data_IF_345058526016
#
_entry.id   IF_345058526016
#
_cell.length_a   1.000
_cell.length_b   1.000
_cell.length_c   1.000
_cell.angle_alpha   90.00
_cell.angle_beta   90.00
_cell.angle_gamma   90.00
#
_symmetry.space_group_name_H-M   'P 1'
#
loop_
_entity.id
_entity.type
_entity.pdbx_description
1 polymer ?
#
# COMPACT_ATOMS: atom_id res chain seq x y z
N UNK A 1 1.66 -4.25 14.80
CA UNK A 1 1.30 -3.37 13.10
C UNK A 1 2.63 -3.88 12.50
N UNK A 2 2.65 -4.28 11.43
CA UNK A 2 3.60 -4.39 10.17
C UNK A 2 4.32 -2.81 10.20
N UNK A 3 3.24 -2.42 9.86
CA UNK A 3 3.77 -0.50 8.89
C UNK A 3 3.99 0.42 10.20
N UNK A 4 3.07 0.09 10.91
CA UNK A 4 3.30 1.13 12.24
C UNK A 4 4.39 1.42 12.95
N UNK A 5 5.02 -0.79 13.03
CA UNK A 5 6.08 -0.95 14.16
C UNK A 5 5.83 -0.97 15.51
N UNK A 6 4.42 -0.60 16.23
CA UNK A 6 4.13 -0.47 17.10
C UNK A 6 3.11 -2.17 18.07
N UNK A 7 3.69 -2.39 18.91
CA UNK A 7 3.75 -3.91 19.55
C UNK A 7 2.00 -3.89 20.20
N UNK A 8 1.23 -2.96 20.35
CA UNK A 8 -0.15 -2.80 20.86
C UNK A 8 -0.65 -2.18 20.31
N UNK A 9 -2.22 -2.37 20.05
CA UNK A 9 -3.13 -1.16 19.69
C UNK A 9 -4.41 -0.82 20.84
N UNK A 10 -5.27 -0.47 20.55
CA UNK A 10 -6.22 -0.02 21.46
C UNK A 10 -6.99 -1.77 21.81
N UNK A 11 -7.65 -1.14 23.19
CA UNK A 11 -8.22 -2.29 24.30
C UNK A 11 -9.36 -2.81 23.69
N UNK A 12 -10.19 -1.99 22.95
CA UNK A 12 -12.07 -2.77 22.45
C UNK A 12 -11.82 -2.05 20.99
N UNK A 13 -13.14 -2.24 20.73
CA UNK A 13 -13.60 -2.16 19.27
C UNK A 13 -13.88 -1.13 18.95
N UNK A 14 -14.16 -0.64 20.11
CA UNK A 14 -14.83 1.31 19.46
C UNK A 14 -12.74 2.19 19.41
N UNK A 15 -11.91 1.44 20.74
CA UNK A 15 -10.47 2.24 20.99
C UNK A 15 -9.79 1.67 19.56
N UNK A 16 -9.36 2.47 18.58
CA UNK A 16 -8.84 1.92 17.38
C UNK A 16 -8.08 3.44 17.53
N UNK A 17 -6.56 2.52 17.84
CA UNK A 17 -4.92 3.39 17.93
C UNK A 17 -4.31 2.86 17.65
N UNK A 18 -3.38 2.98 16.62
CA UNK A 18 -1.78 3.07 16.49
C UNK A 18 -0.98 3.51 16.58
N UNK A 19 -0.30 4.40 15.42
CA UNK A 19 1.09 5.51 14.98
C UNK A 19 0.45 5.81 13.56
N UNK A 20 1.12 7.03 13.20
CA UNK A 20 1.38 6.65 11.84
C UNK A 20 2.70 5.55 11.19
N UNK A 21 1.75 5.08 9.75
CA UNK A 21 2.35 3.85 9.59
C UNK A 21 3.95 4.43 8.82
N UNK A 22 4.80 3.89 8.38
CA UNK A 22 5.74 4.33 7.47
C UNK A 22 5.14 4.57 5.81
N UNK A 23 4.65 3.69 5.44
CA UNK A 23 3.92 4.42 4.03
C UNK A 23 3.28 5.52 4.05
N UNK A 24 2.45 5.72 4.81
CA UNK A 24 1.75 7.18 4.81
C UNK A 24 3.26 8.37 5.67
N UNK A 25 4.04 7.93 6.43
CA UNK A 25 4.75 9.04 6.40
C UNK A 25 5.77 9.38 4.97
N UNK A 26 6.30 8.54 4.21
CA UNK A 26 6.59 8.42 2.82
C UNK A 26 5.46 9.13 1.53
N UNK A 27 4.06 9.09 1.58
CA UNK A 27 3.13 9.49 1.19
C UNK A 27 3.02 10.70 0.94
N UNK A 28 3.51 11.51 2.63
CA UNK A 28 3.29 13.50 2.52
C UNK A 28 4.07 13.83 2.27
N UNK A 29 5.48 13.16 2.03
CA UNK A 29 6.36 13.28 1.32
C UNK A 29 6.54 13.53 0.23
N UNK A 30 6.30 12.07 -0.95
CA UNK A 30 6.55 11.97 -1.71
C UNK A 30 5.05 12.23 -2.69
N UNK A 31 4.13 12.59 -1.83
CA UNK A 31 2.88 12.61 -2.91
C UNK A 31 2.90 14.36 -3.09
N UNK A 32 3.96 14.83 -3.03
CA UNK A 32 3.89 16.27 -3.71
C UNK A 32 4.48 16.28 -4.82
N UNK A 33 5.13 15.34 -5.36
CA UNK A 33 5.54 14.94 -6.53
C UNK A 33 4.67 14.31 -8.10
N UNK A 34 3.41 13.76 -6.97
CA UNK A 34 2.80 12.61 -8.04
C UNK A 34 1.18 13.35 -7.63
N UNK A 35 -0.04 13.04 -8.47
CA UNK A 35 -1.08 13.10 -8.75
C UNK A 35 -2.00 12.54 -7.28
N UNK A 36 -1.54 11.05 -7.08
CA UNK A 36 -1.72 10.36 -5.99
C UNK A 36 -0.63 10.16 -4.54
N UNK A 37 -0.85 10.67 -3.99
CA UNK A 37 -0.05 10.46 -2.88
C UNK A 37 0.49 9.05 -2.42
N UNK A 38 -0.63 7.99 -2.23
CA UNK A 38 -0.65 6.35 -2.20
C UNK A 38 -1.48 5.73 -2.57
N UNK A 39 -1.11 4.17 -2.37
CA UNK A 39 -2.02 3.45 -2.75
C UNK A 39 -2.57 2.59 -1.97
N UNK A 40 -3.67 2.28 -1.10
CA UNK A 40 -3.89 1.30 0.14
C UNK A 40 -4.93 0.48 -0.73
N UNK A 41 -3.91 -0.70 -1.09
CA UNK A 41 -4.60 -2.17 -2.16
C UNK A 41 -5.23 -3.67 -1.07
N UNK A 42 -5.96 -3.56 -0.86
CA UNK A 42 -6.11 -5.51 -0.53
C UNK A 42 -6.88 -6.12 -1.77
N UNK A 43 -6.52 -7.48 -1.35
CA UNK A 43 -7.49 -8.52 -1.86
C UNK A 43 -8.92 -9.25 -1.83
N UNK A 44 -9.08 -8.71 -0.42
CA UNK A 44 -10.40 -8.42 0.17
C UNK A 44 -11.26 -7.56 0.67
N UNK A 45 -12.69 -7.72 0.56
CA UNK A 45 -13.54 -6.56 0.81
C UNK A 45 -13.30 -6.20 2.13
N UNK A 46 -13.53 -4.67 2.44
CA UNK A 46 -13.43 -4.17 3.43
C UNK A 46 -14.27 -4.55 4.65
N UNK A 47 -14.36 -5.09 5.64
CA UNK A 47 -15.12 -5.42 6.75
C UNK A 47 -14.88 -4.78 7.87
N UNK A 48 -14.64 -3.29 8.27
CA UNK A 48 -13.74 -2.46 9.00
C UNK A 48 -15.34 -2.47 10.23
N UNK A 49 -16.46 -2.81 10.11
CA UNK A 49 -17.15 -2.72 11.60
C UNK A 49 -17.08 -3.97 12.60
N UNK A 50 -17.33 -3.65 13.98
CA UNK A 50 -17.15 -4.70 14.72
C UNK A 50 -15.88 -5.41 15.21
N UNK A 51 -16.14 -6.02 15.89
CA UNK A 51 -14.92 -6.92 16.84
C UNK A 51 -14.70 -8.46 16.06
N UNK A 52 -13.16 -8.26 15.49
CA UNK A 52 -12.83 -9.13 14.23
C UNK A 52 -11.93 -10.63 15.62
N UNK A 53 -11.03 -9.64 16.47
CA UNK A 53 -9.68 -10.12 16.90
C UNK A 53 -10.05 -10.38 18.72
N UNK A 54 -10.41 -10.96 19.17
CA UNK A 54 -10.74 -11.45 20.62
C UNK A 54 -12.62 -9.90 20.47
N UNK A 55 -12.01 -8.89 21.45
CA UNK A 55 -12.67 -7.53 21.33
C UNK A 55 -12.12 -6.26 20.84
N UNK A 56 -11.23 -6.88 19.35
CA UNK A 56 -10.29 -5.66 18.83
C UNK A 56 -11.27 -5.77 18.37
N UNK A 57 -11.48 -4.02 17.34
CA UNK A 57 -11.86 -3.70 16.37
C UNK A 57 -12.01 -4.20 14.84
N UNK A 58 -12.08 -4.94 14.06
CA UNK A 58 -12.08 -5.41 12.70
C UNK A 58 -10.93 -3.96 11.87
N UNK A 59 -10.91 -3.32 12.08
CA UNK A 59 -9.74 -2.47 11.30
C UNK A 59 -8.43 -2.80 11.72
N UNK A 60 -8.18 -3.52 12.56
CA UNK A 60 -6.61 -3.86 12.96
C UNK A 60 -6.54 -5.20 11.95
N UNK A 61 -7.31 -6.05 11.50
CA UNK A 61 -7.60 -6.91 10.22
C UNK A 61 -7.44 -7.13 8.90
N UNK A 62 -8.05 -5.39 9.08
CA UNK A 62 -8.60 -5.28 7.19
C UNK A 62 -7.47 -3.52 6.77
N UNK A 63 -6.77 -3.45 7.73
CA UNK A 63 -5.92 -2.06 7.16
C UNK A 63 -4.39 -2.32 7.62
N UNK A 64 -3.36 -1.91 6.86
CA UNK A 64 -2.24 -1.88 7.24
C UNK A 64 -1.47 -0.20 7.55
N UNK A 65 -2.51 0.55 6.43
CA UNK A 65 -1.64 2.13 6.44
C UNK A 65 -2.47 2.76 7.62
N UNK A 66 -2.21 3.72 8.32
CA UNK A 66 -2.51 4.87 9.33
C UNK A 66 -1.74 5.76 8.97
N UNK A 67 -2.80 6.70 8.69
CA UNK A 67 -2.62 8.46 8.04
C UNK A 67 -1.91 9.22 9.41
N UNK A 68 -2.86 8.43 11.04
CA UNK A 68 -2.87 9.20 12.03
C UNK A 68 -2.75 8.15 13.39
N UNK A 69 -2.59 8.18 14.44
CA UNK A 69 -2.57 7.61 15.50
C UNK A 69 -4.08 6.75 15.09
N UNK A 70 -4.86 7.41 15.02
CA UNK A 70 -6.66 6.78 15.35
C UNK A 70 -7.02 7.18 14.05
N UNK A 71 -6.17 7.43 12.73
CA UNK A 71 -6.53 7.12 11.67
C UNK A 71 -6.46 6.27 10.46
N UNK A 72 -6.82 5.11 10.71
CA UNK A 72 -6.98 3.85 9.68
C UNK A 72 -6.87 4.33 8.24
N UNK A 73 -6.74 3.98 7.22
CA UNK A 73 -7.20 3.95 6.10
C UNK A 73 -7.77 2.87 5.08
N UNK A 74 -8.94 2.73 5.02
CA UNK A 74 -9.37 2.37 4.42
C UNK A 74 -8.47 1.38 3.18
N UNK A 75 -8.85 0.11 2.63
CA UNK A 75 -8.20 -0.45 1.19
C UNK A 75 -9.27 -1.02 0.89
N UNK A 76 -8.65 -0.66 -0.50
CA UNK A 76 -9.56 -1.01 -2.36
C UNK A 76 -9.04 -2.58 -2.64
N UNK A 77 -9.83 -2.96 -2.92
CA UNK A 77 -10.11 -4.52 -3.36
C UNK A 77 -11.05 -4.56 -4.61
N UNK A 78 -11.69 -3.78 -5.45
CA UNK A 78 -12.04 -3.52 -6.47
C UNK A 78 -11.16 -3.14 -7.65
N UNK A 79 -10.83 -4.07 -8.31
CA UNK A 79 -9.83 -3.37 -9.52
C UNK A 79 -10.34 -2.18 -10.59
N UNK A 80 -11.72 -1.83 -10.16
CA UNK A 80 -12.55 -1.11 -11.08
C UNK A 80 -12.35 0.23 -10.51
N UNK A 81 -12.81 0.24 -9.33
CA UNK A 81 -12.45 1.59 -7.98
C UNK A 81 -10.85 1.93 -8.19
N UNK A 82 -10.14 0.98 -8.04
CA UNK A 82 -8.70 1.45 -8.37
C UNK A 82 -8.29 2.02 -9.49
N UNK A 83 -8.85 1.83 -10.95
CA UNK A 83 -8.86 2.26 -11.98
C UNK A 83 -9.33 3.47 -12.22
N UNK A 84 -10.74 3.38 -11.07
CA UNK A 84 -11.19 5.33 -11.47
C UNK A 84 -10.18 6.42 -10.94
N UNK A 85 -9.77 5.71 -9.65
CA UNK A 85 -9.14 6.37 -8.96
C UNK A 85 -7.78 6.56 -9.46
N UNK A 86 -7.38 6.17 -10.02
CA UNK A 86 -5.77 6.35 -11.07
C UNK A 86 -6.18 7.36 -12.49
N UNK A 87 -6.95 6.58 -12.99
CA UNK A 87 -7.12 7.47 -14.33
C UNK A 87 -8.75 7.95 -14.55
N UNK A 88 -9.62 7.80 -13.58
CA UNK A 88 -11.00 8.36 -14.07
C UNK A 88 -12.26 7.35 -14.31
N UNK A 89 -13.04 7.97 -14.92
CA UNK A 89 -14.03 7.80 -15.73
C UNK A 89 -14.23 7.48 -17.23
N UNK A 90 -12.62 7.77 -17.71
CA UNK A 90 -12.31 7.81 -19.52
C UNK A 90 -12.75 6.50 -19.75
N UNK A 91 -12.72 5.14 -19.25
CA UNK A 91 -12.82 4.23 -19.68
C UNK A 91 -11.66 3.74 -20.39
N UNK A 92 -10.85 4.06 -20.47
CA UNK A 92 -9.42 3.82 -21.34
C UNK A 92 -8.48 4.65 -20.80
N UNK A 93 -6.87 4.02 -20.20
CA UNK A 93 -5.91 4.57 -20.69
C UNK A 93 -5.10 5.61 -21.69
N UNK A 94 -5.92 5.59 -22.88
CA UNK A 94 -5.35 6.04 -24.26
C UNK A 94 -5.44 7.59 -23.96
N UNK A 95 -4.03 8.06 -24.37
CA UNK A 95 -3.95 10.02 -24.16
C UNK A 95 -5.33 10.24 -24.69
N UNK A 96 -6.17 10.46 -25.78
CA UNK A 96 -7.13 10.99 -26.08
C UNK A 96 -8.36 11.15 -24.58
N UNK A 97 -8.19 9.99 -24.27
CA UNK A 97 -9.28 9.74 -23.17
C UNK A 97 -8.61 10.80 -21.61
N UNK A 98 -7.69 10.86 -21.52
CA UNK A 98 -6.61 11.73 -20.34
C UNK A 98 -7.13 12.99 -20.38
N UNK A 99 -6.60 13.17 -22.45
CA UNK A 99 -6.46 14.77 -22.79
C UNK A 99 -8.03 14.88 -22.07
N UNK A 100 -9.29 14.68 -22.74
CA UNK A 100 -10.62 14.96 -22.61
C UNK A 100 -10.85 15.03 -20.78
N UNK A 101 -10.65 14.11 -19.92
CA UNK A 101 -10.63 14.28 -19.03
C UNK A 101 -9.91 15.62 -18.25
N UNK A 102 -8.90 15.72 -18.63
CA UNK A 102 -8.37 16.80 -17.71
C UNK A 102 -8.62 18.37 -18.46
N UNK A 103 -8.89 18.70 -19.34
CA UNK A 103 -9.86 19.61 -19.67
C UNK A 103 -11.25 19.61 -19.03
N UNK A 104 -11.76 18.17 -18.82
CA UNK A 104 -13.36 18.32 -18.01
C UNK A 104 -12.71 19.20 -16.74
N UNK A 105 -11.62 18.44 -15.88
CA UNK A 105 -11.30 18.89 -14.69
C UNK A 105 -10.76 20.30 -14.43
N UNK A 106 -10.23 20.76 -15.08
CA UNK A 106 -9.79 22.08 -15.23
C UNK A 106 -11.21 23.26 -15.36
N UNK A 107 -12.02 22.64 -16.31
CA UNK A 107 -13.24 23.38 -16.46
C UNK A 107 -14.02 23.32 -15.17
N UNK A 108 -13.87 22.59 -14.61
CA UNK A 108 -15.28 22.41 -13.20
C UNK A 108 -14.06 23.25 -12.16
N UNK A 109 -12.88 23.44 -12.26
CA UNK A 109 -11.98 23.82 -10.88
C UNK A 109 -12.21 24.90 -10.96
N UNK A 110 -12.42 25.77 -12.83
CA UNK A 110 -12.25 27.41 -13.02
C UNK A 110 -13.34 27.79 -12.30
N UNK A 111 -14.78 26.89 -12.56
CA UNK A 111 -16.38 27.09 -12.11
C UNK A 111 -15.98 27.10 -10.70
N UNK A 112 -15.37 26.16 -10.03
CA UNK A 112 -15.88 26.41 -8.26
C UNK A 112 -14.89 27.77 -7.85
N UNK A 113 -14.01 27.82 -8.91
CA UNK A 113 -12.64 28.98 -7.88
C UNK A 113 -13.36 30.09 -7.97
N UNK A 114 -13.92 30.67 -9.14
CA UNK A 114 -15.28 31.78 -9.65
C UNK A 114 -16.16 32.03 -8.32
N UNK A 115 -16.77 31.02 -8.29
CA UNK A 115 -18.02 31.13 -6.99
C UNK A 115 -17.23 30.83 -5.76
N UNK A 116 -16.11 30.58 -5.09
CA UNK A 116 -15.65 30.83 -4.22
C UNK A 116 -15.38 31.92 -3.91
N UNK A 117 -14.44 32.69 -4.89
CA UNK A 117 -14.22 34.26 -4.66
C UNK A 117 -15.53 35.26 -4.69
N UNK A 118 -16.68 35.08 -5.51
CA UNK A 118 -17.92 35.50 -5.04
C UNK A 118 -18.54 34.81 -3.73
N UNK A 119 -18.54 33.68 -3.21
CA UNK A 119 -18.97 33.94 -1.80
C UNK A 119 -18.13 34.29 -0.72
N UNK A 120 -17.07 34.31 -0.56
CA UNK A 120 -15.96 35.01 0.23
C UNK A 120 -16.26 36.67 0.00
N UNK A 121 -16.66 37.73 -0.84
CA UNK A 121 -17.20 38.80 -0.61
C UNK A 121 -18.66 39.24 0.01
N UNK A 122 -19.32 37.93 0.39
CA UNK A 122 -20.97 37.58 1.10
C UNK A 122 -20.66 37.37 2.24
N UNK A 123 -19.88 36.61 2.92
CA UNK A 123 -20.04 35.95 3.84
C UNK A 123 -18.86 36.81 4.52
N UNK A 124 -19.22 37.04 6.27
CA UNK A 124 -18.37 37.14 7.06
C UNK A 124 -17.19 36.77 7.91
N UNK A 125 -16.41 37.00 8.55
CA UNK A 125 -15.16 36.71 9.44
C UNK A 125 -14.96 35.38 9.37
N UNK A 126 -16.34 34.85 10.35
CA UNK A 126 -16.02 33.56 10.82
C UNK A 126 -16.27 32.21 9.55
N UNK A 127 -16.91 32.52 8.83
CA UNK A 127 -17.24 31.75 8.07
C UNK A 127 -16.05 31.67 6.41
N UNK A 128 -15.40 33.06 7.08
CA UNK A 128 -14.47 33.03 5.98
C UNK A 128 -13.19 32.07 6.39
N UNK A 129 -13.12 31.39 7.43
CA UNK A 129 -12.17 30.48 7.89
C UNK A 129 -12.13 29.61 7.46
N UNK A 130 -13.78 29.04 7.59
CA UNK A 130 -14.05 27.51 7.21
C UNK A 130 -13.89 27.27 5.48
N UNK A 131 -14.14 28.91 4.66
CA UNK A 131 -13.98 28.52 2.71
C UNK A 131 -12.30 28.59 2.82
N UNK A 132 -11.58 29.18 3.65
CA UNK A 132 -10.37 28.75 3.65
C UNK A 132 -9.81 27.63 3.18
N UNK A 133 -10.53 26.86 4.82
CA UNK A 133 -10.03 25.10 4.50
C UNK A 133 -10.41 24.64 3.25
N UNK A 134 -11.68 24.98 2.55
CA UNK A 134 -12.21 24.53 1.37
C UNK A 134 -10.74 25.10 0.15
N UNK A 135 -10.30 25.94 0.49
CA UNK A 135 -9.33 26.72 -0.68
C UNK A 135 -8.07 25.88 -0.64
N UNK A 136 -7.75 25.70 0.48
CA UNK A 136 -6.41 24.51 0.57
C UNK A 136 -6.60 23.12 -0.29
N UNK A 137 -7.82 22.58 0.26
CA UNK A 137 -8.63 21.62 -0.70
C UNK A 137 -8.59 21.97 -2.61
N UNK A 138 -8.55 23.17 -2.52
CA UNK A 138 -8.40 23.37 -4.21
C UNK A 138 -7.31 23.54 -4.69
N UNK A 139 -6.42 23.89 -3.94
CA UNK A 139 -4.67 24.14 -4.47
C UNK A 139 -4.65 22.82 -4.72
N UNK A 140 -4.97 21.28 -3.41
CA UNK A 140 -4.52 20.35 -3.67
C UNK A 140 -5.20 19.66 -5.06
N UNK A 141 -6.08 20.57 -5.54
CA UNK A 141 -6.73 19.95 -6.64
C UNK A 141 -5.48 20.44 -8.04
N UNK A 142 -5.68 22.10 -7.87
CA UNK A 142 -4.81 22.89 -8.46
C UNK A 142 -3.31 21.96 -9.27
N UNK A 143 -2.74 21.51 -8.04
CA UNK A 143 -1.76 20.60 -8.13
C UNK A 143 -1.21 19.49 -8.94
N UNK A 144 -2.53 18.69 -8.28
CA UNK A 144 -3.03 17.42 -9.28
C UNK A 144 -2.96 17.57 -10.63
N UNK A 145 -3.77 18.85 -11.28
CA UNK A 145 -3.73 18.52 -12.35
C UNK A 145 -2.52 18.97 -12.96
N UNK A 146 -2.36 20.18 -12.53
CA UNK A 146 -0.61 20.68 -13.28
C UNK A 146 0.22 19.34 -13.26
N UNK A 147 0.42 18.64 -12.15
CA UNK A 147 1.08 17.16 -12.56
C UNK A 147 0.67 16.14 -13.90
N UNK A 148 -0.59 16.16 -14.05
CA UNK A 148 -1.34 15.44 -15.15
C UNK A 148 -0.88 16.07 -16.11
N UNK A 149 -1.10 17.54 -16.45
CA UNK A 149 -0.59 17.97 -17.49
C UNK A 149 1.26 17.74 -17.71
N UNK A 150 2.06 17.89 -16.83
CA UNK A 150 3.26 17.29 -16.93
C UNK A 150 3.37 15.61 -17.59
N UNK A 151 2.27 14.95 -17.05
CA UNK A 151 2.35 13.54 -17.19
C UNK A 151 1.61 13.04 -18.85
N UNK A 152 1.33 13.95 -19.02
CA UNK A 152 0.30 13.52 -20.29
C UNK A 152 0.84 12.87 -21.87
N UNK A 153 2.37 13.32 -22.05
CA UNK A 153 2.67 12.72 -22.91
C UNK A 153 3.65 10.75 -22.73
N UNK A 154 3.54 10.67 -21.46
CA UNK A 154 3.80 9.57 -20.79
C UNK A 154 2.69 8.41 -21.93
N UNK A 155 3.73 7.78 -22.42
CA UNK A 155 2.91 6.61 -23.60
C UNK A 155 2.17 5.71 -22.51
N UNK A 156 1.37 4.81 -22.82
CA UNK A 156 0.80 4.09 -21.55
C UNK A 156 -0.01 3.15 -22.55
N UNK A 157 0.90 1.66 -22.00
CA UNK A 157 -0.66 0.36 -22.42
C UNK A 157 -1.91 0.60 -22.87
N UNK A 158 -2.52 0.30 -23.46
CA UNK A 158 -4.29 0.24 -23.79
C UNK A 158 -4.51 -0.57 -22.13
N UNK A 159 -5.15 0.09 -21.60
CA UNK A 159 -5.72 -0.82 -20.79
C UNK A 159 -7.28 -0.19 -20.56
N UNK A 160 -8.37 -1.27 -20.46
CA UNK A 160 -10.09 -0.70 -20.45
C UNK A 160 -9.96 -0.90 -18.91
N UNK A 161 -10.69 -0.56 -18.73
CA UNK A 161 -11.48 -0.20 -17.02
C UNK A 161 -11.96 -1.89 -17.04
N UNK A 162 -11.75 -2.31 -15.78
CA UNK A 162 -12.13 -3.16 -15.42
C UNK A 162 -13.94 -3.17 -14.88
N UNK A 163 -14.41 -4.30 -15.29
CA UNK A 163 -15.91 -4.41 -14.51
C UNK A 163 -16.20 -4.55 -13.06
N UNK A 164 -14.99 -5.04 -12.52
CA UNK A 164 -15.45 -5.28 -10.61
C UNK A 164 -13.73 -6.19 -10.50
N UNK A 165 -14.32 -7.11 -9.25
CA UNK A 165 -13.42 -7.93 -8.80
C UNK A 165 -13.36 -9.09 -9.43
N UNK A 166 -12.69 -10.10 -10.23
CA UNK A 166 -12.63 -10.94 -10.77
C UNK A 166 -13.09 -12.31 -9.76
N UNK A 167 -13.94 -13.46 -9.75
CA UNK A 167 -13.99 -14.72 -8.63
C UNK A 167 -12.95 -15.41 -8.82
N UNK A 168 -12.16 -15.55 -9.70
CA UNK A 168 -11.01 -16.33 -9.53
C UNK A 168 -9.50 -15.56 -9.04
N UNK A 169 -9.15 -16.20 -7.72
CA UNK A 169 -8.53 -15.57 -6.95
C UNK A 169 -6.91 -14.64 -7.81
N UNK A 170 -6.52 -15.80 -8.82
CA UNK A 170 -5.16 -15.64 -9.61
C UNK A 170 -5.61 -14.35 -10.43
N UNK A 171 -6.66 -14.48 -11.08
CA UNK A 171 -7.02 -13.33 -12.18
C UNK A 171 -7.42 -11.85 -11.73
N UNK A 172 -7.93 -12.16 -10.33
CA UNK A 172 -8.26 -10.81 -9.45
C UNK A 172 -6.55 -10.43 -9.01
N UNK A 173 -5.70 -10.77 -8.72
CA UNK A 173 -4.71 -11.03 -8.00
C UNK A 173 -3.64 -10.25 -9.39
N UNK A 174 -3.80 -10.73 -10.74
CA UNK A 174 -3.27 -10.26 -11.78
C UNK A 174 -3.48 -8.99 -12.07
N UNK A 175 -4.94 -8.57 -12.24
CA UNK A 175 -5.66 -7.51 -12.96
C UNK A 175 -5.22 -6.71 -11.95
N UNK A 176 -4.99 -6.63 -10.23
CA UNK A 176 -4.42 -6.09 -8.70
C UNK A 176 -3.11 -5.14 -9.11
N UNK A 177 -2.06 -6.48 -9.59
CA UNK A 177 -0.84 -6.01 -10.05
C UNK A 177 -0.64 -5.66 -11.38
N UNK A 178 -1.03 -5.32 -12.46
CA UNK A 178 -1.61 -5.43 -13.53
C UNK A 178 -1.73 -3.68 -13.14
N UNK A 179 -2.50 -3.33 -12.35
CA UNK A 179 -3.12 -1.86 -12.11
C UNK A 179 -1.95 -0.90 -11.31
N UNK A 180 -0.84 -1.95 -10.36
CA UNK A 180 -0.07 -1.66 -9.47
C UNK A 180 0.98 -1.19 -10.77
N UNK A 181 1.29 -2.17 -11.63
CA UNK A 181 2.53 -1.69 -12.64
C UNK A 181 1.77 -0.17 -13.44
N UNK A 182 0.54 -0.28 -14.20
CA UNK A 182 0.36 1.10 -14.60
C UNK A 182 0.11 1.97 -13.97
N UNK A 183 0.05 2.09 -13.03
CA UNK A 183 0.04 3.26 -11.72
C UNK A 183 1.31 3.94 -11.65
N UNK A 184 2.37 2.83 -11.45
CA UNK A 184 4.34 3.15 -11.51
C UNK A 184 4.04 3.57 -13.10
N UNK A 185 3.95 3.23 -14.30
CA UNK A 185 4.15 3.45 -15.46
C UNK A 185 4.07 4.71 -15.63
N UNK A 186 2.70 5.37 -14.92
CA UNK A 186 2.00 6.34 -15.34
C UNK A 186 2.58 7.70 -14.40
N UNK A 187 3.85 6.99 -14.00
CA UNK A 187 4.00 8.26 -12.24
C UNK A 187 3.28 8.93 -11.45
N UNK A 188 1.92 7.82 -10.98
CA UNK A 188 1.50 8.33 -10.52
C UNK A 188 1.68 7.79 -9.23
N UNK A 189 1.58 7.51 -8.45
CA UNK A 189 1.92 7.45 -7.03
C UNK A 189 3.70 6.70 -6.73
N UNK A 190 4.04 7.07 -5.92
CA UNK A 190 5.30 6.27 -4.92
C UNK A 190 5.18 5.48 -4.29
N UNK A 191 3.85 5.46 -3.67
CA UNK A 191 3.80 4.05 -2.84
C UNK A 191 2.20 3.62 -2.41
N UNK A 192 2.84 2.32 -2.73
CA UNK A 192 1.53 1.27 -2.73
C UNK A 192 1.75 0.15 -1.37
N UNK A 193 0.83 0.15 -0.90
CA UNK A 193 0.32 -0.68 0.25
C UNK A 193 -0.49 -1.71 0.00
N UNK A 194 -0.39 -3.22 -0.39
CA UNK A 194 -0.92 -4.04 -0.69
C UNK A 194 -0.84 -5.37 -0.08
N UNK A 195 -1.99 -5.71 0.64
CA UNK A 195 -2.48 -6.91 1.78
C UNK A 195 -3.11 -7.99 0.81
N UNK A 196 -2.24 -9.10 0.37
CA UNK A 196 -2.80 -10.24 -0.72
C UNK A 196 -3.63 -10.96 0.42
N UNK A 197 -3.83 -10.83 1.44
CA UNK A 197 -4.62 -11.63 2.26
C UNK A 197 -4.89 -10.75 3.78
N UNK A 198 -6.38 -10.70 4.56
CA UNK A 198 -6.08 -10.13 5.61
C UNK A 198 -5.57 -11.37 6.39
N UNK A 199 -5.35 -10.57 7.76
CA UNK A 199 -5.37 -11.58 9.17
C UNK A 199 -6.54 -12.26 9.13
N UNK A 200 -7.17 -13.47 9.48
CA UNK A 200 -8.23 -14.12 9.58
C UNK A 200 -9.17 -14.84 8.54
N UNK A 201 -8.44 -14.48 7.32
CA UNK A 201 -9.02 -14.68 6.32
C UNK A 201 -9.83 -16.06 6.62
N UNK A 202 -10.97 -16.32 5.70
CA UNK A 202 -11.36 -17.98 5.53
C UNK A 202 -11.53 -18.62 4.14
N UNK A 203 -10.70 -17.77 3.56
CA UNK A 203 -10.88 -18.40 2.36
C UNK A 203 -9.66 -19.54 1.63
N UNK A 204 -10.34 -20.43 1.29
CA UNK A 204 -10.04 -22.19 0.57
C UNK A 204 -8.92 -21.70 -0.72
N UNK A 205 -8.29 -22.78 -0.60
CA UNK A 205 -7.43 -22.67 -1.85
C UNK A 205 -7.46 -23.89 -2.46
N UNK A 206 -8.74 -24.38 -3.06
CA UNK A 206 -8.90 -25.90 -3.73
C UNK A 206 -7.78 -26.08 -5.21
N UNK A 207 -7.29 -24.59 -5.58
CA UNK A 207 -6.74 -25.05 -7.04
C UNK A 207 -5.71 -25.50 -6.49
N UNK A 208 -4.80 -25.72 -5.29
CA UNK A 208 -3.78 -25.96 -4.82
C UNK A 208 -3.85 -27.22 -3.80
N UNK A 209 -5.34 -27.88 -3.76
CA UNK A 209 -5.86 -29.06 -2.93
C UNK A 209 -5.79 -28.41 -1.39
N UNK A 210 -5.92 -27.10 -1.37
CA UNK A 210 -5.98 -27.07 -0.41
C UNK A 210 -7.50 -26.26 0.13
N UNK A 211 -8.50 -26.91 0.64
CA UNK A 211 -9.84 -26.86 0.51
C UNK A 211 -10.27 -26.24 1.79
N UNK A 212 -9.47 -26.53 2.96
CA UNK A 212 -9.50 -26.11 4.83
C UNK A 212 -9.29 -23.99 4.24
N UNK A 213 -10.26 -23.80 4.99
CA UNK A 213 -10.30 -22.30 5.54
C UNK A 213 -9.05 -21.90 6.27
N UNK A 214 -7.98 -20.69 5.42
CA UNK A 214 -7.02 -20.37 5.44
C UNK A 214 -6.52 -20.15 6.92
N UNK A 215 -6.96 -19.33 7.74
CA UNK A 215 -7.11 -19.12 9.27
C UNK A 215 -7.47 -19.92 10.05
N UNK A 216 -8.56 -20.78 10.50
CA UNK A 216 -8.31 -21.98 11.15
C UNK A 216 -7.66 -23.07 10.78
N UNK A 217 -7.05 -23.48 9.35
CA UNK A 217 -6.10 -24.46 9.26
C UNK A 217 -4.42 -23.43 10.16
N UNK A 218 -3.99 -22.20 9.85
CA UNK A 218 -3.08 -21.43 10.77
C UNK A 218 -2.74 -22.01 12.46
N UNK A 219 -3.56 -22.94 12.70
CA UNK A 219 -3.87 -23.30 14.25
C UNK A 219 -3.90 -24.58 14.24
N UNK A 220 -2.43 -25.35 12.93
CA UNK A 220 -2.76 -26.19 12.87
C UNK A 220 -2.45 -27.31 14.23
N UNK A 221 -1.30 -27.13 14.85
CA UNK A 221 -1.59 -27.43 16.34
C UNK A 221 -0.04 -27.94 16.09
N UNK A 222 1.14 -27.98 15.32
CA UNK A 222 2.47 -28.91 15.18
C UNK A 222 1.64 -30.17 14.27
N UNK A 223 0.44 -30.46 13.99
CA UNK A 223 0.32 -32.16 13.37
C UNK A 223 0.68 -31.67 12.09
N UNK A 224 1.70 -32.69 11.19
CA UNK A 224 2.58 -32.84 10.09
C UNK A 224 1.86 -32.44 8.77
N UNK A 225 0.76 -32.97 8.64
CA UNK A 225 -0.76 -33.04 7.41
C UNK A 225 -1.19 -31.75 6.89
N UNK A 226 -1.21 -31.08 8.49
CA UNK A 226 -2.09 -29.75 8.65
C UNK A 226 -1.01 -28.26 8.40
N UNK A 227 0.47 -28.74 8.83
CA UNK A 227 1.64 -27.96 8.37
C UNK A 227 1.83 -27.73 7.01
N UNK A 228 2.07 -29.22 6.30
CA UNK A 228 2.24 -29.37 4.54
C UNK A 228 1.14 -28.49 4.13
N UNK A 229 0.08 -28.51 4.54
CA UNK A 229 -1.58 -27.93 3.94
C UNK A 229 -1.19 -26.32 3.94
N UNK A 230 -0.85 -25.83 5.07
CA UNK A 230 -0.44 -24.43 5.26
C UNK A 230 0.99 -24.05 4.73
N UNK A 231 1.95 -24.94 4.71
CA UNK A 231 3.35 -24.75 3.63
C UNK A 231 2.73 -24.24 2.15
N UNK A 232 2.03 -25.20 1.67
CA UNK A 232 1.42 -25.05 0.33
C UNK A 232 0.97 -23.64 0.16
N UNK A 233 0.44 -23.17 0.72
CA UNK A 233 -0.78 -21.87 1.33
C UNK A 233 0.53 -20.67 0.79
N UNK A 234 1.58 -20.61 1.94
CA UNK A 234 2.79 -20.04 1.85
C UNK A 234 3.80 -19.63 0.72
N UNK A 235 4.31 -20.94 0.35
CA UNK A 235 4.43 -21.51 -1.13
C UNK A 235 3.70 -20.53 -2.66
N UNK A 236 2.19 -21.16 -2.44
CA UNK A 236 1.40 -20.81 -3.88
C UNK A 236 1.36 -18.95 -3.21
N UNK A 237 1.70 -18.28 -1.99
CA UNK A 237 1.20 -16.79 -2.11
C UNK A 237 2.75 -16.02 -2.45
N UNK A 238 4.01 -17.39 -2.26
CA UNK A 238 5.06 -16.45 -2.34
C UNK A 238 4.97 -16.94 -3.96
N UNK A 239 5.03 -17.89 -4.74
CA UNK A 239 5.31 -17.93 -6.29
C UNK A 239 4.39 -16.59 -7.12
N UNK A 240 3.00 -16.89 -6.63
CA UNK A 240 2.43 -15.48 -7.29
C UNK A 240 3.27 -14.17 -6.89
N UNK A 241 3.56 -14.05 -6.04
CA UNK A 241 4.30 -12.76 -5.80
C UNK A 241 5.74 -12.60 -6.70
N UNK A 242 6.36 -13.78 -6.42
CA UNK A 242 7.83 -13.68 -7.76
C UNK A 242 7.14 -13.38 -8.99
N UNK A 243 5.72 -13.96 -9.36
CA UNK A 243 5.59 -13.17 -11.04
C UNK A 243 5.26 -11.79 -10.99
N UNK A 244 4.78 -10.94 -9.92
CA UNK A 244 4.38 -9.94 -9.02
C UNK A 244 5.92 -9.37 -9.99
N UNK A 245 7.00 -9.73 -9.51
CA UNK A 245 9.04 -9.06 -9.12
C UNK A 245 9.15 -9.34 -10.87
N UNK A 246 8.61 -9.95 -11.53
CA UNK A 246 9.16 -10.86 -12.97
C UNK A 246 8.51 -9.25 -14.02
N UNK A 247 6.73 -9.53 -13.61
CA UNK A 247 6.19 -8.26 -14.01
C UNK A 247 7.53 -6.75 -14.18
N UNK A 248 8.06 -6.45 -12.75
CA UNK A 248 8.45 -4.86 -12.78
C UNK A 248 10.03 -5.20 -13.23
N UNK A 249 10.60 -6.44 -12.94
CA UNK A 249 11.36 -6.94 -14.11
C UNK A 249 11.90 -6.58 -15.32
N UNK A 250 10.37 -6.82 -15.74
CA UNK A 250 10.36 -6.76 -17.73
C UNK A 250 9.91 -4.94 -17.64
N UNK A 251 9.52 -4.20 -16.52
CA UNK A 251 8.90 -2.97 -17.18
C UNK A 251 10.10 -2.30 -16.82
N UNK A 252 10.33 -1.64 -17.87
CA UNK A 252 11.45 -0.23 -18.04
C UNK A 252 11.40 0.76 -17.30
N UNK A 253 12.24 1.51 -16.67
CA UNK A 253 11.94 2.85 -15.60
C UNK A 253 13.32 3.71 -15.82
N UNK A 254 12.96 4.32 -17.01
CA UNK A 254 14.85 5.48 -16.75
C UNK A 254 15.74 4.52 -17.53
N UNK A 255 16.67 4.66 -16.75
CA UNK A 255 18.69 4.05 -17.24
C UNK A 255 18.17 2.23 -16.74
N UNK A 256 17.08 1.88 -16.12
CA UNK A 256 16.51 0.39 -15.13
C UNK A 256 15.39 0.09 -15.47
N UNK A 257 14.76 -1.08 -14.70
CA UNK A 257 13.84 -1.65 -14.45
C UNK A 257 12.86 -0.74 -13.24
N UNK A 258 11.32 -0.82 -13.38
CA UNK A 258 10.85 -0.52 -12.14
C UNK A 258 11.63 -1.76 -10.54
N UNK A 259 11.53 -2.76 -11.01
CA UNK A 259 12.67 -3.58 -9.47
C UNK A 259 13.67 -3.20 -9.53
N UNK A 260 14.27 -2.13 -10.09
CA UNK A 260 15.89 -1.66 -10.16
C UNK A 260 15.48 -0.17 -9.01
N UNK A 261 14.26 0.36 -9.32
CA UNK A 261 14.48 1.33 -8.57
C UNK A 261 13.00 1.44 -7.04
N UNK A 262 12.64 0.54 -7.17
CA UNK A 262 11.61 0.37 -6.16
C UNK A 262 12.48 -0.55 -4.47
N UNK A 263 11.93 0.13 -3.59
CA UNK A 263 11.96 -0.74 -2.44
C UNK A 263 10.80 -1.50 -2.25
N UNK A 264 11.15 -2.87 -1.80
CA UNK A 264 9.73 -3.50 -1.55
C UNK A 264 10.24 -4.20 -0.42
N UNK A 265 9.16 -4.09 1.15
CA UNK A 265 8.97 -4.81 1.76
C UNK A 265 7.96 -5.96 1.83
N UNK A 266 8.39 -7.39 2.09
CA UNK A 266 6.98 -8.31 2.02
C UNK A 266 7.31 -8.98 3.25
N UNK A 267 6.27 -9.81 4.20
CA UNK A 267 5.93 -10.37 4.74
C UNK A 267 4.67 -10.34 5.72
N UNK A 268 5.58 -10.95 6.86
CA UNK A 268 3.83 -10.84 7.80
C UNK A 268 4.33 -10.69 9.54
N UNK A 269 3.72 -10.51 9.96
CA UNK A 269 3.79 -10.33 11.50
C UNK A 269 3.57 -11.03 12.16
N UNK A 270 3.89 -12.67 11.71
CA UNK A 270 4.01 -13.71 12.69
C UNK A 270 4.04 -15.02 11.84
N UNK A 271 5.48 -15.31 12.34
CA UNK A 271 6.31 -16.04 12.28
C UNK A 271 5.62 -17.79 12.25
N UNK A 272 5.27 -17.50 13.51
CA UNK A 272 4.61 -19.29 13.22
C UNK A 272 3.28 -18.48 14.03
N UNK A 273 2.22 -19.06 13.09
CA UNK A 273 0.74 -19.27 13.01
C UNK A 273 -0.02 -20.08 14.51
N UNK A 274 0.37 -21.01 14.62
CA UNK A 274 -0.18 -22.23 15.44
C UNK A 274 -0.03 -21.37 16.93
N UNK A 275 1.63 -20.71 17.65
CA UNK A 275 1.60 -20.09 18.48
C UNK A 275 1.74 -18.39 18.61
N UNK A 276 1.27 -18.29 17.24
CA UNK A 276 0.93 -16.18 17.21
C UNK A 276 2.87 -15.64 17.72
N UNK A 277 3.86 -16.47 17.17
CA UNK A 277 4.74 -16.50 17.50
C UNK A 277 5.42 -15.09 16.30
N UNK A 278 5.97 -13.74 17.36
CA UNK A 278 6.42 -12.62 16.55
C UNK A 278 7.86 -12.87 16.27
N UNK A 279 8.51 -13.97 17.36
CA UNK A 279 10.09 -14.30 16.53
C UNK A 279 10.45 -14.34 15.23
N UNK A 280 11.87 -14.05 14.70
CA UNK A 280 12.46 -14.57 13.26
C UNK A 280 11.07 -14.55 12.32
N UNK A 281 10.49 -12.77 12.60
CA UNK A 281 9.41 -12.89 11.33
C UNK A 281 9.89 -13.12 9.53
N UNK A 282 8.75 -13.97 8.98
CA UNK A 282 9.46 -14.39 7.24
C UNK A 282 9.64 -12.86 6.60
N UNK A 283 10.44 -11.95 6.59
CA UNK A 283 10.55 -10.60 6.10
C UNK A 283 11.15 -10.73 5.06
N UNK A 284 11.34 -10.30 3.60
CA UNK A 284 11.98 -10.00 2.42
C UNK A 284 12.00 -8.46 2.48
N UNK A 285 13.34 -7.98 2.02
CA UNK A 285 13.41 -6.84 1.70
C UNK A 285 13.90 -6.87 0.22
N UNK A 286 13.31 -5.98 -0.76
CA UNK A 286 13.62 -6.61 -2.26
C UNK A 286 13.88 -5.59 -3.31
N UNK A 287 14.17 -5.55 -4.53
CA UNK A 287 14.28 -4.35 -5.26
C UNK A 287 15.96 -3.44 -5.25
N UNK A 288 15.98 -2.89 -5.90
CA UNK A 288 17.17 -2.17 -5.78
C UNK A 288 17.55 -0.55 -5.53
N UNK A 289 15.86 -0.09 -5.29
CA UNK A 289 15.89 1.33 -4.04
C UNK A 289 16.98 2.44 -4.74
N UNK A 290 16.92 2.16 -6.39
CA UNK A 290 17.65 3.32 -7.25
C UNK A 290 19.49 3.33 -6.89
N UNK A 291 19.78 1.89 -6.14
CA UNK A 291 21.44 1.81 -5.95
C UNK A 291 21.09 1.83 -4.39
N UNK A 292 20.01 2.26 -3.55
CA UNK A 292 20.23 2.44 -1.88
C UNK A 292 20.23 1.21 -1.26
N UNK A 293 19.67 -0.26 -2.50
CA UNK A 293 19.70 -1.35 -1.30
C UNK A 293 20.80 -2.44 -2.10
N UNK A 294 21.31 -3.26 -1.23
CA UNK A 294 22.11 -4.81 -1.77
C UNK A 294 21.42 -5.71 -1.55
N UNK A 295 21.22 -6.69 -2.59
CA UNK A 295 20.37 -7.73 -2.68
C UNK A 295 21.51 -9.01 -2.57
N UNK A 296 20.58 -9.71 -2.35
CA UNK A 296 21.33 -11.34 -2.18
C UNK A 296 22.09 -12.11 -1.26
N UNK A 297 21.57 -11.42 0.14
CA UNK A 297 22.17 -11.55 1.58
C UNK A 297 20.79 -12.06 2.30
N UNK A 298 20.89 -12.72 3.46
CA UNK A 298 20.12 -13.71 4.12
C UNK A 298 21.29 -13.36 5.57
N UNK A 299 19.96 -12.55 6.39
CA UNK A 299 20.65 -11.62 7.66
C UNK A 299 20.15 -12.53 8.80
N UNK A 300 20.28 -12.70 9.90
CA UNK A 300 20.28 -12.96 11.08
C UNK A 300 20.86 -12.19 12.52
N UNK A 301 20.21 -11.42 13.22
CA UNK A 301 20.94 -11.12 14.12
C UNK A 301 20.68 -11.95 15.74
N UNK A 302 21.35 -11.27 16.84
CA UNK A 302 22.03 -12.42 17.97
C UNK A 302 21.06 -11.87 19.07
N UNK A 303 21.18 -10.59 18.49
CA UNK A 303 19.93 -9.60 19.80
C UNK A 303 18.32 -9.12 19.62
N UNK A 304 18.08 -10.35 18.74
CA UNK A 304 16.70 -10.39 18.37
C UNK A 304 15.94 -9.00 17.84
N UNK A 305 16.43 -8.46 17.57
CA UNK A 305 15.71 -6.42 17.02
C UNK A 305 14.50 -6.91 16.97
N UNK A 306 13.33 -5.38 17.25
CA UNK A 306 12.06 -5.19 16.92
C UNK A 306 12.41 -4.78 15.30
N UNK A 307 11.38 -5.54 14.27
CA UNK A 307 11.02 -5.12 13.35
C UNK A 307 10.73 -3.68 13.20
N UNK A 308 10.32 -2.90 13.61
CA UNK A 308 10.39 -1.33 13.74
C UNK A 308 12.10 -0.35 13.53
N UNK A 309 13.07 -1.38 13.78
CA UNK A 309 14.33 -0.92 13.60
C UNK A 309 14.76 -1.13 12.10
N UNK A 310 13.82 -2.49 11.39
CA UNK A 310 14.21 -2.01 9.75
C UNK A 310 13.17 -0.81 9.60
N UNK A 311 12.02 -0.71 9.70
CA UNK A 311 11.39 0.48 9.22
C UNK A 311 12.41 2.16 9.26
N UNK A 312 12.98 2.32 10.49
CA UNK A 312 13.90 2.94 10.36
C UNK A 312 14.77 3.23 9.51
N UNK A 313 15.63 1.81 9.19
CA UNK A 313 16.85 1.91 7.89
C UNK A 313 16.05 1.98 6.36
N UNK A 314 14.85 1.50 6.84
CA UNK A 314 14.60 1.66 5.20
C UNK A 314 13.75 3.36 5.11
N UNK A 315 13.06 4.24 5.78
CA UNK A 315 13.09 5.32 5.50
C UNK A 315 14.40 6.22 5.44
N UNK A 316 15.48 6.21 6.13
CA UNK A 316 16.74 6.18 5.87
C UNK A 316 17.10 6.16 4.47
N UNK A 317 17.02 4.89 3.74
CA UNK A 317 17.28 4.51 2.27
C UNK A 317 16.50 5.21 1.21
N UNK A 318 15.54 5.69 1.93
CA UNK A 318 14.23 6.06 1.32
C UNK A 318 14.34 7.81 0.89
N UNK A 319 15.70 8.29 1.92
CA UNK A 319 15.62 9.49 1.73
C UNK A 319 15.09 10.52 2.46
N UNK A 320 14.24 9.85 3.39
CA UNK A 320 13.40 10.37 4.78
C UNK A 320 13.91 9.74 6.33
N UNK A 321 14.95 10.03 6.54
CA UNK A 321 15.19 10.06 7.61
C UNK A 321 14.88 10.43 9.34
N UNK A 322 14.23 9.70 9.70
CA UNK A 322 13.48 9.46 11.01
C UNK A 322 14.18 8.79 12.00
N UNK A 323 14.02 9.50 13.13
CA UNK A 323 14.78 8.88 14.57
C UNK A 323 14.07 7.70 15.30
N UNK A 324 12.73 7.52 15.28
CA UNK A 324 11.87 6.26 15.84
C UNK A 324 10.95 6.49 14.63
N UNK A 325 10.30 4.97 14.41
CA UNK A 325 9.20 4.79 14.54
C UNK A 325 8.26 3.64 15.37
N UNK A 326 7.50 3.86 15.46
CA UNK A 326 6.64 2.79 16.38
C UNK A 326 7.54 2.42 17.85
N UNK A 327 7.71 0.84 18.15
CA UNK A 327 8.48 1.10 19.11
C UNK A 327 10.27 0.75 19.05
N UNK A 328 10.44 1.00 17.95
CA UNK A 328 11.89 1.17 17.30
C UNK A 328 12.80 1.95 18.61
N UNK A 329 14.18 0.94 18.51
CA UNK A 329 15.25 0.84 19.54
C UNK A 329 16.55 1.85 18.99
N UNK A 330 16.65 1.57 17.29
CA UNK A 330 17.33 2.56 16.38
C UNK A 330 17.12 1.64 15.07
N UNK A 331 17.86 1.94 13.77
CA UNK A 331 18.14 1.72 12.54
C UNK A 331 18.81 -0.38 12.85
N UNK A 332 18.17 -0.54 12.24
CA UNK A 332 18.73 -2.25 12.07
C UNK A 332 19.49 -2.05 10.68
N UNK A 333 20.93 -2.39 10.54
CA UNK A 333 22.01 -2.96 9.80
C UNK A 333 22.01 -3.90 8.94
N UNK A 334 21.43 -3.57 7.73
CA UNK A 334 21.38 -4.52 6.65
C UNK A 334 22.28 -3.96 5.78
N UNK A 335 23.44 -3.67 5.70
CA UNK A 335 24.21 -3.15 4.87
C UNK A 335 25.24 -4.06 5.11
N UNK A 336 25.89 -5.10 4.14
CA UNK A 336 27.41 -5.24 4.46
C UNK A 336 28.84 -4.50 4.82
N UNK A 337 29.30 -4.61 6.22
CA UNK A 337 30.30 -3.73 6.44
C UNK A 337 31.10 -3.55 5.05
N UNK A 338 31.17 -2.73 4.50
CA UNK A 338 32.52 -2.37 3.00
C UNK A 338 33.84 -2.68 4.04
N UNK A 339 34.41 -3.75 3.05
CA UNK A 339 35.56 -4.04 3.30
C UNK A 339 35.82 -5.26 4.53
N UNK A 340 35.02 -6.26 4.35
CA UNK A 340 35.47 -7.86 4.87
C UNK A 340 35.51 -8.78 4.07
#
# INVERSE_FOLDING_TARGET
>A
SFLTGIPQGGRTETEIIADVSMDQLLAREFGQETQVASLELSMDAAANAGACSSNLSCVYTHTLSWRGPMQPLPTEYNPRAVFERLFGDAGSTVRAAREARLKQQSSILDSVTDKIAALRREIGAQDQIKVEQYTEAIRDVERRIQKAEEQIDIDLPNFEQPEGAPPVFEDHLELMTDLKVLALQADLPRVITFMISKEQSPRPYPQIDVPDAHHPLSHHNNQPELVERMSRINRYHTELFSRYLAKLRATPDGDGTLLDNMTILYGSGISNSTRHSGQNLPILVMGGGAGTLRGGQHLTYSDEPGMANLLVTLMDKLGLPVDRIGASTGALQIDALPGI
#
